data_IF_764877953351
#
_entry.id   IF_764877953351
#
_cell.length_a   1.000
_cell.length_b   1.000
_cell.length_c   1.000
_cell.angle_alpha   90.00
_cell.angle_beta   90.00
_cell.angle_gamma   90.00
#
_symmetry.space_group_name_H-M   'P 1'
#
loop_
_entity.id
_entity.type
_entity.pdbx_description
1 polymer ?
#
# COMPACT_ATOMS: atom_id res chain seq x y z
N UNK A 1 15.36 51.81 12.09
CA UNK A 1 15.87 50.92 13.21
C UNK A 1 15.47 49.70 12.60
N UNK A 2 16.84 49.11 12.49
CA UNK A 2 16.97 46.81 12.12
C UNK A 2 17.08 46.80 13.30
N UNK A 3 16.70 45.41 13.58
CA UNK A 3 16.67 44.51 14.73
C UNK A 3 17.16 43.18 14.38
N UNK A 4 17.72 42.92 14.27
CA UNK A 4 18.49 41.52 13.51
C UNK A 4 18.23 40.55 14.93
N UNK A 5 17.57 39.28 15.25
CA UNK A 5 18.08 38.15 16.10
C UNK A 5 18.65 36.76 15.49
N UNK A 6 20.10 36.37 15.61
CA UNK A 6 20.36 35.19 14.96
C UNK A 6 20.42 34.86 16.63
N UNK A 7 19.92 33.83 16.54
CA UNK A 7 20.42 32.63 16.98
C UNK A 7 20.43 31.24 16.90
N UNK A 8 21.79 30.82 16.73
CA UNK A 8 22.46 29.85 16.50
C UNK A 8 22.42 28.03 17.86
N UNK A 9 22.08 27.12 16.95
CA UNK A 9 22.97 25.69 17.64
C UNK A 9 21.66 24.91 18.26
N UNK A 10 21.94 23.69 17.63
CA UNK A 10 22.77 22.51 18.14
C UNK A 10 22.91 21.64 17.79
N UNK A 11 24.21 21.05 17.58
CA UNK A 11 24.49 19.29 17.12
C UNK A 11 24.46 18.45 17.99
N UNK A 12 23.70 17.31 17.30
CA UNK A 12 23.67 16.27 18.50
C UNK A 12 23.52 15.01 17.40
N UNK A 13 25.10 14.69 17.67
CA UNK A 13 25.11 12.98 16.94
C UNK A 13 25.19 12.13 18.37
N UNK A 14 24.20 11.04 17.72
CA UNK A 14 23.90 9.89 18.80
C UNK A 14 24.48 8.74 18.19
N UNK A 15 25.68 7.92 18.51
CA UNK A 15 26.47 6.94 18.24
C UNK A 15 25.58 5.40 18.52
N UNK A 16 25.84 4.47 17.74
CA UNK A 16 25.81 3.05 18.30
C UNK A 16 26.29 3.00 19.60
N UNK A 17 25.72 1.65 19.45
CA UNK A 17 26.21 0.57 20.40
C UNK A 17 25.11 -0.74 21.26
N UNK A 18 24.73 -1.76 20.94
CA UNK A 18 24.93 -3.10 21.86
C UNK A 18 24.85 -4.34 20.73
N UNK A 19 26.37 -4.69 20.93
CA UNK A 19 26.66 -6.21 21.15
C UNK A 19 26.38 -6.76 21.97
N UNK A 20 25.63 -7.76 22.36
CA UNK A 20 26.02 -9.16 23.45
C UNK A 20 25.38 -10.40 22.86
N UNK A 21 26.68 -11.41 22.82
CA UNK A 21 26.39 -12.56 23.08
C UNK A 21 25.86 -13.10 23.93
N UNK A 22 25.35 -13.93 24.35
CA UNK A 22 24.93 -15.09 25.04
C UNK A 22 25.23 -16.69 24.60
N UNK A 23 25.87 -17.43 24.72
CA UNK A 23 26.53 -18.83 24.54
C UNK A 23 26.88 -19.49 25.81
N UNK A 24 25.71 -20.49 26.13
CA UNK A 24 25.86 -21.14 27.79
C UNK A 24 25.58 -22.93 27.26
N UNK A 25 26.90 -23.36 27.45
CA UNK A 25 27.23 -24.59 27.19
C UNK A 25 27.48 -25.35 28.42
N UNK A 26 26.92 -26.22 29.15
CA UNK A 26 27.41 -27.40 30.38
C UNK A 26 25.84 -28.34 30.38
N UNK A 27 26.47 -29.78 30.31
CA UNK A 27 27.60 -30.88 30.93
C UNK A 27 26.33 -31.38 31.80
N UNK A 28 26.52 -32.54 31.72
CA UNK A 28 26.30 -33.89 32.37
C UNK A 28 26.38 -34.09 33.50
N UNK A 29 25.44 -34.90 34.38
CA UNK A 29 24.84 -35.32 35.41
C UNK A 29 24.24 -36.59 35.70
N UNK A 30 24.19 -37.67 35.66
CA UNK A 30 23.74 -39.25 35.83
C UNK A 30 23.19 -39.37 36.98
N UNK A 31 21.39 -39.63 37.08
CA UNK A 31 21.23 -40.44 38.24
C UNK A 31 19.87 -40.88 38.56
N UNK A 32 20.37 -42.30 38.88
CA UNK A 32 19.02 -43.18 38.75
C UNK A 32 18.09 -42.80 39.36
N UNK A 33 17.03 -42.79 40.01
CA UNK A 33 16.10 -42.71 40.80
C UNK A 33 14.67 -43.40 40.39
N UNK A 34 13.51 -44.56 40.89
CA UNK A 34 13.03 -45.07 40.47
C UNK A 34 11.67 -43.87 41.12
N UNK A 35 11.56 -43.72 40.13
CA UNK A 35 10.08 -42.47 40.33
C UNK A 35 8.77 -43.69 39.78
N UNK A 36 7.13 -43.91 40.70
CA UNK A 36 6.16 -44.36 40.48
C UNK A 36 5.66 -43.90 39.45
N UNK A 37 4.92 -44.94 38.49
CA UNK A 37 4.61 -44.15 37.09
C UNK A 37 3.42 -43.93 37.58
N UNK A 38 2.82 -42.49 37.72
CA UNK A 38 1.37 -41.71 37.82
C UNK A 38 0.88 -41.57 36.49
N UNK A 39 0.47 -42.96 36.36
CA UNK A 39 -0.85 -42.58 35.12
C UNK A 39 -1.50 -41.13 34.92
N UNK A 40 -0.69 -40.39 33.47
CA UNK A 40 -1.45 -39.08 33.18
C UNK A 40 -1.71 -39.55 31.71
N UNK A 41 -2.91 -40.71 31.61
CA UNK A 41 -3.66 -40.58 30.55
C UNK A 41 -3.90 -38.87 30.00
N UNK A 42 -3.27 -38.30 28.63
CA UNK A 42 -3.36 -37.04 28.13
C UNK A 42 -5.27 -37.27 28.24
N UNK A 43 -6.19 -35.77 28.72
CA UNK A 43 -6.88 -36.05 28.61
C UNK A 43 -6.77 -34.60 27.92
N UNK A 44 -7.05 -35.45 26.51
CA UNK A 44 -7.61 -34.51 25.08
C UNK A 44 -8.67 -33.86 25.72
N UNK A 45 -8.40 -32.32 25.90
CA UNK A 45 -9.32 -31.45 25.51
C UNK A 45 -9.29 -31.50 23.83
N UNK A 46 -10.66 -31.57 23.52
CA UNK A 46 -11.07 -30.41 22.56
C UNK A 46 -10.68 -29.27 22.23
N UNK A 47 -9.09 -29.12 21.74
CA UNK A 47 -9.23 -27.45 21.43
C UNK A 47 -10.07 -27.72 19.86
N UNK A 48 -11.63 -27.34 20.46
CA UNK A 48 -12.16 -26.75 18.84
C UNK A 48 -11.33 -25.80 18.68
N UNK A 49 -10.28 -26.20 17.61
CA UNK A 49 -9.62 -24.87 16.25
C UNK A 49 -11.40 -24.53 15.73
N UNK A 50 -11.65 -23.24 16.34
CA UNK A 50 -12.58 -22.63 15.38
C UNK A 50 -12.17 -22.15 14.21
N UNK A 51 -12.20 -22.94 13.57
CA UNK A 51 -11.64 -22.36 11.96
C UNK A 51 -12.65 -20.95 11.67
N UNK A 52 -12.07 -20.01 11.94
CA UNK A 52 -13.33 -18.90 12.31
C UNK A 52 -13.33 -18.63 10.34
N UNK A 53 -14.59 -19.26 10.04
CA UNK A 53 -14.60 -18.94 8.76
C UNK A 53 -15.16 -17.52 8.81
N UNK A 54 -14.18 -16.94 7.80
CA UNK A 54 -13.84 -15.09 7.73
C UNK A 54 -14.71 -14.55 6.96
N UNK A 55 -16.10 -15.48 7.14
CA UNK A 55 -17.14 -15.27 6.06
C UNK A 55 -18.46 -14.55 6.83
N UNK A 56 -18.18 -13.77 8.01
CA UNK A 56 -19.00 -12.82 8.57
C UNK A 56 -18.99 -12.02 9.17
N UNK A 57 -19.07 -10.54 8.52
CA UNK A 57 -19.21 -9.48 9.01
C UNK A 57 -19.34 -8.01 8.35
N UNK A 58 -20.00 -8.58 7.53
CA UNK A 58 -20.80 -6.95 6.92
C UNK A 58 -21.56 -7.00 7.88
N UNK A 59 -21.83 -5.99 9.09
CA UNK A 59 -22.75 -5.63 10.07
C UNK A 59 -22.92 -4.61 9.23
N UNK A 60 -24.53 -4.59 8.96
CA UNK A 60 -25.58 -3.60 8.01
C UNK A 60 -25.15 -2.08 8.99
N UNK A 61 -24.62 -1.35 7.97
CA UNK A 61 -23.90 -0.13 7.43
C UNK A 61 -25.08 0.59 6.78
N UNK A 62 -26.09 0.12 6.36
CA UNK A 62 -27.42 0.61 5.90
C UNK A 62 -27.44 2.01 6.21
N UNK A 63 -26.63 2.97 6.69
CA UNK A 63 -27.02 4.16 7.16
C UNK A 63 -27.22 4.85 5.43
N UNK A 64 -28.19 5.36 5.59
CA UNK A 64 -29.18 6.22 4.60
C UNK A 64 -28.27 7.12 4.36
N UNK A 65 -27.39 6.66 2.90
CA UNK A 65 -26.46 7.68 2.92
C UNK A 65 -26.98 7.72 1.19
N UNK A 66 -26.52 9.43 0.48
CA UNK A 66 -26.85 9.28 -0.66
C UNK A 66 -26.67 8.11 -1.44
N UNK A 67 -27.65 8.28 -2.76
CA UNK A 67 -27.10 7.46 -4.00
C UNK A 67 -26.01 7.76 -4.15
N UNK A 68 -25.28 7.14 -4.69
CA UNK A 68 -23.78 6.75 -5.00
C UNK A 68 -23.73 8.28 -6.37
N UNK A 69 -24.75 7.57 -6.87
CA UNK A 69 -25.01 8.62 -8.73
C UNK A 69 -25.21 10.29 -8.12
N UNK A 70 -25.77 10.60 -6.83
CA UNK A 70 -25.78 12.19 -6.44
C UNK A 70 -24.75 12.61 -6.22
N UNK A 71 -24.14 11.75 -5.17
CA UNK A 71 -22.32 11.85 -5.38
C UNK A 71 -21.63 12.59 -5.66
N UNK A 72 -21.70 11.96 -7.49
CA UNK A 72 -20.80 11.50 -8.32
C UNK A 72 -20.89 12.67 -9.38
N UNK A 73 -22.09 13.65 -8.79
CA UNK A 73 -22.57 15.05 -9.96
C UNK A 73 -21.48 15.80 -9.61
N UNK A 74 -20.96 15.82 -8.39
CA UNK A 74 -20.04 17.12 -8.30
C UNK A 74 -18.59 16.72 -7.55
N UNK A 75 -18.54 14.91 -7.32
CA UNK A 75 -17.40 14.65 -6.71
C UNK A 75 -17.07 13.43 -7.52
N UNK A 76 -15.93 12.74 -7.53
CA UNK A 76 -15.46 11.70 -8.10
C UNK A 76 -14.32 10.96 -7.08
N UNK A 77 -14.61 9.63 -7.54
CA UNK A 77 -13.38 8.91 -6.48
C UNK A 77 -11.98 9.36 -7.31
N UNK A 78 -11.00 8.95 -6.69
CA UNK A 78 -9.91 8.93 -6.47
C UNK A 78 -8.69 7.56 -5.72
N UNK A 79 -8.44 6.85 -6.47
CA UNK A 79 -7.45 5.71 -6.16
C UNK A 79 -6.56 5.70 -6.82
N UNK A 80 -5.24 5.72 -6.15
CA UNK A 80 -3.76 4.79 -7.01
C UNK A 80 -3.13 3.90 -6.52
N UNK A 81 -2.62 3.02 -7.90
CA UNK A 81 -1.80 2.05 -7.29
C UNK A 81 -0.39 2.31 -7.86
N UNK A 82 0.48 2.13 -7.41
CA UNK A 82 1.78 2.69 -7.32
C UNK A 82 2.86 1.85 -7.24
N UNK A 83 3.82 1.20 -7.96
CA UNK A 83 5.15 0.63 -7.83
C UNK A 83 6.18 1.44 -7.43
N UNK A 84 6.59 0.91 -6.74
CA UNK A 84 8.63 1.54 -6.55
C UNK A 84 9.80 0.76 -6.46
N UNK A 85 10.16 0.99 -7.51
CA UNK A 85 11.45 0.28 -7.61
C UNK A 85 12.76 0.85 -7.76
N UNK A 86 13.75 -0.65 -6.68
CA UNK A 86 14.76 0.16 -6.58
C UNK A 86 15.40 -0.96 -6.98
N UNK A 87 16.24 -0.36 -8.25
CA UNK A 87 17.26 -0.90 -8.99
C UNK A 87 18.63 -1.57 -8.88
N UNK A 88 19.03 -2.10 -8.83
CA UNK A 88 20.77 -2.99 -8.29
C UNK A 88 21.48 -2.05 -9.58
N UNK A 89 23.12 -1.92 -8.95
CA UNK A 89 23.98 -0.94 -9.98
C UNK A 89 24.21 -2.38 -11.44
N UNK A 90 23.49 -3.76 -11.67
CA UNK A 90 23.49 -4.74 -12.39
C UNK A 90 22.43 -4.45 -13.63
N UNK A 91 21.32 -3.54 -13.37
CA UNK A 91 20.50 -3.52 -14.24
C UNK A 91 20.92 -2.24 -15.47
N UNK A 92 20.43 -2.25 -16.38
CA UNK A 92 20.59 -1.41 -17.59
C UNK A 92 19.61 0.07 -16.98
N UNK A 93 20.16 1.26 -17.54
CA UNK A 93 19.39 2.57 -17.55
C UNK A 93 18.39 2.43 -18.38
N UNK A 94 17.33 2.95 -17.37
CA UNK A 94 16.05 3.18 -18.65
C UNK A 94 15.72 4.81 -18.95
N UNK A 95 14.91 4.88 -19.75
CA UNK A 95 14.79 6.36 -20.33
C UNK A 95 13.19 6.88 -19.25
N UNK A 96 13.51 7.99 -19.19
CA UNK A 96 12.42 8.43 -17.82
C UNK A 96 11.35 9.22 -18.85
N UNK A 97 10.08 9.08 -18.47
CA UNK A 97 8.75 9.26 -18.79
C UNK A 97 8.50 10.11 -17.90
N UNK A 98 7.98 11.00 -17.88
CA UNK A 98 7.45 12.63 -17.14
C UNK A 98 6.25 11.96 -16.78
N UNK A 99 5.88 12.59 -15.46
CA UNK A 99 4.26 11.84 -15.30
C UNK A 99 3.23 12.68 -15.86
N UNK A 100 2.48 11.91 -16.30
CA UNK A 100 1.23 12.42 -16.91
C UNK A 100 -0.60 13.04 -16.00
N UNK A 101 -0.06 12.74 -15.47
CA UNK A 101 -0.87 13.69 -14.16
C UNK A 101 -0.02 13.65 -12.65
N UNK A 102 -0.39 14.58 -11.55
CA UNK A 102 -0.08 14.55 -10.65
C UNK A 102 -1.39 15.11 -9.52
N UNK A 103 -1.32 14.44 -8.53
CA UNK A 103 -2.00 15.07 -7.41
C UNK A 103 -1.90 15.53 -6.42
N UNK A 104 -2.03 17.17 -5.56
CA UNK A 104 -1.75 17.17 -4.84
C UNK A 104 -2.50 16.93 -3.01
N UNK A 105 -1.98 16.14 -2.64
CA UNK A 105 -2.97 15.82 -1.12
C UNK A 105 -3.19 16.87 -0.48
N UNK A 106 -2.67 18.18 -0.41
CA UNK A 106 -2.87 19.46 0.28
C UNK A 106 -3.40 20.16 0.23
N UNK A 107 -3.93 20.77 -1.61
CA UNK A 107 -4.84 21.21 -1.74
C UNK A 107 -6.14 20.54 -2.54
N UNK A 108 -6.03 19.30 -3.15
CA UNK A 108 -6.47 18.29 -3.33
C UNK A 108 -6.77 18.71 -5.06
N UNK A 109 -5.54 19.31 -5.29
CA UNK A 109 -6.04 19.40 -6.90
C UNK A 109 -5.33 18.10 -7.32
N UNK A 110 -5.85 18.08 -8.93
CA UNK A 110 -5.66 17.21 -9.92
C UNK A 110 -5.22 17.52 -11.08
N UNK A 111 -3.84 17.34 -11.47
CA UNK A 111 -3.62 17.97 -12.87
C UNK A 111 -3.33 17.19 -13.80
N UNK A 112 -3.86 16.86 -14.90
CA UNK A 112 -3.58 16.58 -16.04
C UNK A 112 -3.14 16.93 -17.14
N UNK A 113 -1.67 16.46 -17.64
CA UNK A 113 -1.34 16.65 -18.65
C UNK A 113 -1.60 15.96 -19.97
N UNK A 114 -2.06 14.75 -19.97
CA UNK A 114 -2.11 13.72 -21.27
C UNK A 114 -3.03 12.56 -21.27
N UNK A 115 -3.85 12.56 -20.20
CA UNK A 115 -4.71 11.40 -19.87
C UNK A 115 -6.02 12.04 -20.14
N UNK A 116 -7.18 11.16 -20.31
CA UNK A 116 -8.44 11.55 -20.51
C UNK A 116 -9.28 12.28 -19.46
N UNK A 117 -10.09 13.13 -20.13
CA UNK A 117 -10.42 14.16 -18.66
C UNK A 117 -11.72 13.47 -18.59
N UNK A 118 -12.65 13.54 -17.22
CA UNK A 118 -13.76 12.61 -16.68
C UNK A 118 -15.14 13.31 -17.25
N UNK A 119 -15.69 11.85 -17.98
CA UNK A 119 -16.41 12.84 -18.12
C UNK A 119 -17.97 12.55 -16.66
N UNK A 120 -19.21 13.20 -17.26
CA UNK A 120 -20.13 13.32 -15.77
C UNK A 120 -20.50 11.94 -15.47
N UNK A 121 -20.55 10.80 -16.84
CA UNK A 121 -20.61 9.57 -16.14
C UNK A 121 -19.99 8.70 -15.72
N UNK A 122 -18.78 8.90 -15.37
CA UNK A 122 -17.67 8.38 -14.70
C UNK A 122 -17.36 8.81 -13.38
N UNK A 123 -17.54 7.36 -12.68
CA UNK A 123 -17.36 7.58 -11.09
C UNK A 123 -16.15 7.79 -10.41
N UNK A 124 -15.02 7.70 -11.34
CA UNK A 124 -14.01 8.17 -10.73
C UNK A 124 -12.74 7.93 -11.77
N UNK A 125 -11.63 8.33 -11.46
CA UNK A 125 -10.22 7.87 -11.56
C UNK A 125 -9.17 6.44 -10.82
N UNK A 126 -8.35 5.69 -11.93
CA UNK A 126 -7.94 5.03 -11.05
C UNK A 126 -6.55 5.64 -11.81
N UNK A 127 -5.52 6.13 -10.59
CA UNK A 127 -4.34 6.04 -11.01
C UNK A 127 -3.21 5.13 -11.05
N UNK A 128 -2.57 4.73 -11.88
CA UNK A 128 -1.74 3.99 -11.65
C UNK A 128 0.18 4.79 -12.16
N UNK A 129 0.99 3.69 -12.17
CA UNK A 129 2.24 3.99 -12.79
C UNK A 129 3.65 2.92 -11.27
N UNK A 130 4.70 3.79 -11.73
CA UNK A 130 5.51 2.94 -11.36
C UNK A 130 6.99 4.24 -11.03
N UNK A 131 7.33 4.47 -10.13
CA UNK A 131 8.53 4.95 -9.80
C UNK A 131 9.86 4.53 -9.49
N UNK A 132 11.07 4.73 -9.82
CA UNK A 132 12.50 4.33 -10.15
C UNK A 132 13.36 4.96 -8.95
N UNK A 133 14.00 4.20 -8.04
CA UNK A 133 14.76 4.47 -7.26
C UNK A 133 15.84 4.27 -7.36
N UNK A 134 17.11 4.57 -7.12
CA UNK A 134 18.74 4.54 -7.26
C UNK A 134 18.80 4.97 -8.32
N UNK A 135 19.88 3.69 -9.13
CA UNK A 135 20.95 3.95 -10.25
C UNK A 135 20.46 4.98 -11.96
N UNK A 136 18.92 5.04 -11.54
CA UNK A 136 18.19 5.74 -12.66
C UNK A 136 16.88 5.84 -12.41
N UNK A 137 16.73 7.42 -12.50
CA UNK A 137 15.30 7.62 -12.43
C UNK A 137 14.12 7.51 -13.28
N UNK A 138 13.04 7.44 -12.76
CA UNK A 138 11.94 7.78 -13.47
C UNK A 138 11.07 6.37 -14.27
N UNK A 139 9.95 5.99 -13.88
CA UNK A 139 8.85 5.10 -14.41
C UNK A 139 7.71 5.99 -14.64
N UNK A 140 6.66 5.30 -16.09
CA UNK A 140 5.57 6.02 -15.85
C UNK A 140 4.28 5.97 -15.18
N UNK A 141 3.00 7.02 -15.32
CA UNK A 141 2.07 7.21 -14.88
C UNK A 141 1.12 6.98 -15.76
N UNK A 142 -0.32 7.11 -15.77
CA UNK A 142 -1.19 6.72 -16.12
C UNK A 142 -2.50 7.40 -15.34
N UNK A 143 -3.48 7.43 -16.05
CA UNK A 143 -5.00 8.04 -15.33
C UNK A 143 -5.92 7.39 -16.12
N UNK A 144 -6.52 6.31 -15.27
CA UNK A 144 -7.57 5.51 -16.30
C UNK A 144 -9.10 5.96 -15.56
N UNK A 145 -10.05 6.28 -16.20
CA UNK A 145 -11.69 7.01 -16.34
C UNK A 145 -12.16 5.55 -15.83
N UNK A 146 -12.75 5.52 -14.84
CA UNK A 146 -14.56 4.20 -14.72
C UNK A 146 -15.47 4.75 -14.20
N UNK A 147 -16.46 4.25 -15.03
CA UNK A 147 -17.74 4.26 -14.90
C UNK A 147 -18.57 3.80 -13.39
N UNK A 148 -18.00 2.18 -13.37
CA UNK A 148 -18.46 1.78 -11.93
C UNK A 148 -17.62 0.81 -12.15
N UNK A 149 -17.88 0.10 -10.61
CA UNK A 149 -17.14 -1.25 -10.00
C UNK A 149 -17.86 -2.24 -10.27
N UNK A 150 -17.54 -3.39 -10.75
CA UNK A 150 -16.55 -3.84 -10.81
C UNK A 150 -15.36 -3.25 -11.91
N UNK A 151 -14.22 -2.77 -11.58
CA UNK A 151 -13.61 -2.31 -12.72
C UNK A 151 -11.66 -2.66 -12.34
N UNK A 152 -11.07 -3.04 -13.44
CA UNK A 152 -10.15 -3.80 -13.49
C UNK A 152 -8.65 -3.04 -14.00
N UNK A 153 -7.84 -2.70 -13.52
CA UNK A 153 -6.20 -1.81 -14.44
C UNK A 153 -5.55 -2.95 -13.99
N UNK A 154 -4.54 -3.52 -15.11
CA UNK A 154 -3.57 -4.37 -14.48
C UNK A 154 -3.81 -5.41 -13.57
N UNK A 155 -3.28 -5.58 -12.67
CA UNK A 155 -3.47 -6.58 -11.61
C UNK A 155 -4.16 -6.18 -10.41
N UNK A 156 -5.17 -4.94 -10.47
CA UNK A 156 -5.71 -4.66 -9.48
C UNK A 156 -7.57 -4.27 -9.78
N UNK A 157 -7.55 -4.72 -9.08
CA UNK A 157 -9.40 -4.88 -9.44
C UNK A 157 -10.04 -4.05 -8.26
N UNK A 158 -10.77 -2.92 -8.70
CA UNK A 158 -11.47 -2.08 -7.49
C UNK A 158 -13.21 -3.18 -7.24
N UNK A 159 -13.75 -3.35 -6.89
CA UNK A 159 -14.74 -4.50 -6.70
C UNK A 159 -16.01 -3.57 -6.25
N UNK A 160 -15.89 -2.88 -5.09
CA UNK A 160 -17.06 -1.95 -4.71
C UNK A 160 -16.47 -0.95 -4.31
N UNK A 161 -17.48 0.68 -4.28
CA UNK A 161 -17.26 1.90 -3.04
C UNK A 161 -18.14 1.83 -2.39
N UNK A 162 -18.56 2.58 -1.25
CA UNK A 162 -19.65 2.74 -0.47
C UNK A 162 -19.68 4.33 -0.87
N UNK A 163 -20.84 4.11 -0.34
CA UNK A 163 -20.98 6.16 -0.24
C UNK A 163 -20.40 6.59 1.02
N UNK A 164 -19.48 6.27 1.50
CA UNK A 164 -18.67 7.14 2.42
C UNK A 164 -17.29 6.69 1.81
N UNK A 165 -16.92 6.35 0.50
CA UNK A 165 -15.69 6.11 0.03
C UNK A 165 -15.13 5.40 0.25
N UNK A 166 -15.38 4.30 1.21
CA UNK A 166 -14.54 2.73 1.42
C UNK A 166 -14.89 2.44 0.61
N UNK A 167 -13.35 1.88 -0.24
CA UNK A 167 -13.39 0.60 -1.54
C UNK A 167 -13.03 -0.80 -0.97
N UNK A 168 -13.46 -1.65 -1.34
CA UNK A 168 -12.76 -3.15 -1.89
C UNK A 168 -12.26 -3.59 -2.96
N UNK A 169 -11.04 -4.03 -2.88
CA UNK A 169 -10.13 -4.50 -4.05
C UNK A 169 -9.16 -6.04 -4.01
N UNK A 170 -9.25 -5.95 -4.87
CA UNK A 170 -8.22 -7.65 -4.59
C UNK A 170 -6.53 -6.37 -5.66
N UNK A 171 -5.93 -6.62 -5.20
CA UNK A 171 -4.65 -6.94 -5.88
C UNK A 171 -3.44 -8.24 -5.69
N UNK A 172 -2.79 -8.97 -6.80
CA UNK A 172 -2.10 -10.25 -7.33
C UNK A 172 -2.90 -11.37 -6.07
N UNK A 173 -4.41 -11.47 -6.13
CA UNK A 173 -5.29 -12.32 -5.28
C UNK A 173 -5.20 -11.51 -3.84
N UNK A 174 -4.77 -11.08 -3.18
CA UNK A 174 -5.18 -10.34 -1.99
C UNK A 174 -5.88 -9.34 -1.92
N UNK A 175 -6.86 -9.32 -0.85
CA UNK A 175 -8.10 -8.59 -0.59
C UNK A 175 -8.04 -7.96 0.02
N UNK A 176 -8.37 -6.47 -0.43
CA UNK A 176 -7.83 -5.16 0.17
C UNK A 176 -9.23 -4.36 0.50
N UNK A 177 -8.96 -4.00 1.83
CA UNK A 177 -10.33 -2.74 2.24
C UNK A 177 -9.54 -1.58 2.85
N UNK A 178 -10.15 -0.29 1.92
CA UNK A 178 -9.50 0.85 2.43
C UNK A 178 -10.57 1.84 2.69
N UNK A 179 -10.11 2.55 4.14
CA UNK A 179 -10.81 3.54 4.27
C UNK A 179 -10.94 4.80 3.44
N UNK A 180 -11.21 6.22 3.05
CA UNK A 180 -10.71 7.70 2.51
C UNK A 180 -9.60 7.88 3.38
N UNK A 181 -8.68 7.91 2.63
CA UNK A 181 -7.14 8.56 3.26
C UNK A 181 -6.56 7.73 3.52
N UNK A 182 -6.36 6.31 3.41
CA UNK A 182 -5.51 5.16 4.02
C UNK A 182 -4.76 4.71 2.71
N UNK A 183 -4.12 4.12 2.87
CA UNK A 183 -3.14 2.92 1.85
C UNK A 183 -2.61 2.08 2.62
N UNK A 184 -2.20 0.82 1.52
CA UNK A 184 -2.07 -0.36 2.01
C UNK A 184 -0.80 -0.19 0.85
N UNK A 185 0.28 -1.22 1.79
CA UNK A 185 1.46 -1.36 1.19
C UNK A 185 2.17 -2.72 1.60
N UNK A 186 2.41 -3.21 0.15
CA UNK A 186 3.19 -4.33 -0.50
C UNK A 186 4.51 -5.06 0.93
N UNK A 187 4.58 -6.35 1.23
CA UNK A 187 6.07 -6.28 1.47
C UNK A 187 6.70 -6.22 0.43
N UNK A 188 8.34 -6.00 0.18
CA UNK A 188 8.88 -5.49 -0.82
C UNK A 188 8.99 -6.85 -1.43
N UNK A 189 9.33 -7.17 -2.67
CA UNK A 189 9.32 -8.61 -3.98
C UNK A 189 10.32 -8.29 -4.53
N UNK A 190 11.44 -9.42 -4.64
CA UNK A 190 12.93 -8.84 -4.89
C UNK A 190 12.94 -10.47 -6.34
N UNK A 191 13.01 -9.53 -7.06
CA UNK A 191 13.17 -10.13 -8.81
C UNK A 191 14.74 -10.22 -8.65
N UNK A 192 15.36 -11.54 -8.90
CA UNK A 192 16.80 -11.62 -8.73
C UNK A 192 17.23 -12.27 -10.57
N UNK A 193 17.51 -11.83 -11.21
CA UNK A 193 17.72 -11.82 -12.37
C UNK A 193 16.50 -11.07 -13.33
N UNK A 194 16.34 -9.71 -12.75
CA UNK A 194 15.20 -9.49 -13.77
C UNK A 194 15.96 -9.13 -15.22
N UNK A 195 15.03 -9.10 -16.48
CA UNK A 195 15.32 -8.78 -17.54
C UNK A 195 16.12 -9.85 -17.84
N UNK A 196 16.31 -10.81 -17.72
CA UNK A 196 17.47 -12.03 -17.46
C UNK A 196 18.78 -11.49 -17.48
N UNK A 197 19.06 -10.88 -16.76
CA UNK A 197 20.45 -10.36 -15.70
C UNK A 197 20.68 -10.68 -14.94
N UNK A 198 21.56 -12.16 -14.54
CA UNK A 198 21.70 -12.26 -13.73
C UNK A 198 22.31 -11.17 -12.01
N UNK A 199 22.91 -9.97 -12.78
CA UNK A 199 23.53 -8.88 -11.57
C UNK A 199 22.46 -7.94 -11.61
N UNK A 200 21.16 -8.04 -11.98
CA UNK A 200 20.28 -7.20 -12.43
C UNK A 200 19.40 -8.18 -11.27
N UNK A 201 18.99 -7.04 -9.60
CA UNK A 201 18.41 -7.42 -8.83
C UNK A 201 16.96 -5.86 -8.38
N UNK A 202 15.78 -6.27 -9.07
CA UNK A 202 14.68 -5.61 -8.91
C UNK A 202 13.99 -5.43 -7.42
N UNK A 203 14.34 -4.88 -6.14
CA UNK A 203 13.19 -4.75 -5.23
C UNK A 203 11.76 -3.70 -5.66
N UNK A 204 10.88 -3.78 -5.24
CA UNK A 204 9.59 -3.98 -6.07
C UNK A 204 8.48 -3.71 -4.48
N UNK A 205 7.75 -3.04 -4.34
CA UNK A 205 6.94 -1.65 -3.49
C UNK A 205 5.54 -1.85 -3.64
N UNK A 206 4.51 -2.24 -3.59
CA UNK A 206 3.26 -1.47 -4.31
C UNK A 206 2.46 -0.85 -3.57
N UNK A 207 2.00 0.18 -3.33
CA UNK A 207 1.01 1.16 -2.74
C UNK A 207 -0.23 1.40 -3.39
N UNK A 208 -1.34 1.15 -2.30
CA UNK A 208 -2.88 1.39 -3.09
C UNK A 208 -3.01 2.62 -1.89
N UNK A 209 -3.85 3.35 -2.59
CA UNK A 209 -4.01 4.73 -1.86
C UNK A 209 -5.26 4.88 -2.30
N UNK A 210 -6.14 5.14 -0.88
CA UNK A 210 -7.73 5.50 -1.15
C UNK A 210 -8.14 6.85 -0.91
N UNK A 211 -8.08 7.95 -1.98
CA UNK A 211 -7.99 9.60 -1.52
C UNK A 211 -9.22 9.81 -1.33
N UNK A 212 -10.43 8.69 -1.30
CA UNK A 212 -11.72 8.96 -1.09
C UNK A 212 -12.27 10.08 -2.34
N UNK A 213 -13.59 10.12 -2.02
CA UNK A 213 -14.24 11.17 -2.94
C UNK A 213 -13.56 12.39 -3.10
N UNK A 214 -13.50 13.13 -4.22
CA UNK A 214 -12.71 14.63 -4.24
C UNK A 214 -13.73 15.20 -5.20
N UNK A 215 -13.37 17.04 -5.41
CA UNK A 215 -14.37 17.72 -6.03
C UNK A 215 -13.86 17.64 -7.31
N UNK A 216 -15.08 17.47 -8.22
CA UNK A 216 -14.10 17.47 -9.81
C UNK A 216 -14.29 19.29 -10.18
N UNK A 217 -14.56 20.33 -9.82
CA UNK A 217 -13.85 21.56 -9.81
C UNK A 217 -12.74 21.76 -9.32
N UNK A 218 -11.91 20.94 -8.93
CA UNK A 218 -10.17 20.60 -8.83
C UNK A 218 -9.20 20.15 -9.65
N UNK A 219 -10.18 19.51 -10.62
CA UNK A 219 -9.21 19.08 -11.83
C UNK A 219 -8.70 20.36 -12.63
N UNK A 220 -7.74 19.89 -12.92
CA UNK A 220 -6.78 21.11 -13.79
C UNK A 220 -6.43 20.41 -15.06
N UNK A 221 -6.95 20.65 -15.93
CA UNK A 221 -6.17 20.30 -17.36
C UNK A 221 -5.53 21.58 -18.53
N UNK A 222 -4.12 21.19 -18.68
CA UNK A 222 -3.72 21.90 -19.80
C UNK A 222 -4.32 21.84 -21.12
#
# INVERSE_FOLDING_TARGET
MKILAVISGLVGLVTLVSFFYYINPSLAGGGLATRPVVDRSPRFEPTIEIMATQNIYLPLVQKISPPLNETLKEKYLLVEHWTTEEWSSGCPGLIIDFPTYYFDTQTGDLFITVNPVLMSTNMGYMGYGTSLTGASGGINSNLARFEAAPYTVSDTTLHAVTASGQITMTHKNEAIVLLPGTNWVSPPIIDSGAMGIPECVITATHRLTNYGFQERSRIVTN
#
